data_IF_377693927542
#
_entry.id   IF_377693927542
#
_cell.length_a   1.000
_cell.length_b   1.000
_cell.length_c   1.000
_cell.angle_alpha   90.00
_cell.angle_beta   90.00
_cell.angle_gamma   90.00
#
_symmetry.space_group_name_H-M   'P 1'
#
loop_
_entity.id
_entity.type
_entity.pdbx_description
1 polymer ?
#
# COMPACT_ATOMS: atom_id res chain seq x y z
N UNK A 1 -4.86 39.89 51.84
CA UNK A 1 -5.75 39.27 51.44
C UNK A 1 -5.88 38.32 52.80
N UNK A 2 -7.20 37.81 52.87
CA UNK A 2 -7.13 37.07 53.99
C UNK A 2 -6.80 35.19 53.67
N UNK A 3 -6.17 34.85 54.83
CA UNK A 3 -5.59 33.53 54.41
C UNK A 3 -7.14 32.77 54.57
N UNK A 4 -7.79 32.83 54.90
CA UNK A 4 -9.26 32.32 54.88
C UNK A 4 -9.86 32.39 53.57
N UNK A 5 -10.07 33.14 52.97
CA UNK A 5 -10.74 33.35 51.37
C UNK A 5 -9.68 32.63 50.58
N UNK A 6 -8.08 33.03 50.56
CA UNK A 6 -7.21 32.32 49.98
C UNK A 6 -7.49 30.48 49.84
N UNK A 7 -8.07 30.37 51.08
CA UNK A 7 -7.93 28.57 51.07
C UNK A 7 -9.46 28.35 50.46
N UNK A 8 -10.80 29.33 50.57
CA UNK A 8 -11.91 29.09 49.91
C UNK A 8 -11.55 28.79 48.45
N UNK A 9 -10.48 29.84 47.97
CA UNK A 9 -10.34 29.92 46.82
C UNK A 9 -9.91 28.51 46.29
N UNK A 10 -9.15 28.21 46.83
CA UNK A 10 -8.17 26.89 46.75
C UNK A 10 -9.04 25.26 46.72
N UNK A 11 -10.28 25.58 47.63
CA UNK A 11 -10.61 24.70 47.49
C UNK A 11 -11.95 24.52 46.47
N UNK A 12 -12.23 25.76 46.12
CA UNK A 12 -13.04 26.21 44.96
C UNK A 12 -12.78 25.04 43.75
N UNK A 13 -11.63 25.19 43.45
CA UNK A 13 -10.68 24.84 42.02
C UNK A 13 -10.49 23.40 42.63
N UNK A 14 -9.73 22.94 43.34
CA UNK A 14 -10.24 21.00 43.81
C UNK A 14 -11.14 20.65 43.44
N UNK A 15 -12.35 21.56 43.76
CA UNK A 15 -13.66 20.60 43.42
C UNK A 15 -14.42 20.51 41.91
N UNK A 16 -13.95 21.56 41.06
CA UNK A 16 -14.17 21.42 39.99
C UNK A 16 -13.14 20.19 39.21
N UNK A 17 -12.13 19.98 39.29
CA UNK A 17 -11.02 19.06 39.02
C UNK A 17 -11.70 17.33 39.53
N UNK A 18 -12.43 17.28 40.34
CA UNK A 18 -13.12 15.88 40.89
C UNK A 18 -14.26 15.71 40.30
N UNK A 19 -15.05 16.87 39.61
CA UNK A 19 -16.48 16.32 38.89
C UNK A 19 -16.07 15.95 37.67
N UNK A 20 -14.95 16.12 37.07
CA UNK A 20 -14.15 15.54 35.76
C UNK A 20 -14.07 14.10 35.79
N UNK A 21 -14.18 13.43 36.46
CA UNK A 21 -12.77 12.21 36.67
C UNK A 21 -14.22 11.03 36.70
N UNK A 22 -15.74 11.02 36.97
CA UNK A 22 -16.77 10.01 37.17
C UNK A 22 -17.99 10.07 35.94
N UNK A 23 -18.01 11.26 35.40
CA UNK A 23 -18.29 11.15 33.86
C UNK A 23 -17.41 10.24 32.96
N UNK A 24 -17.02 9.75 32.80
CA UNK A 24 -16.93 8.51 31.37
C UNK A 24 -17.88 8.51 30.90
N UNK A 25 -18.84 9.62 30.09
CA UNK A 25 -19.05 9.37 29.10
C UNK A 25 -18.67 8.17 28.21
N UNK A 26 -19.33 7.07 28.72
CA UNK A 26 -19.41 5.32 27.92
C UNK A 26 -20.62 6.30 26.46
N UNK A 27 -19.28 7.50 25.81
CA UNK A 27 -19.89 7.76 24.43
C UNK A 27 -19.68 6.45 23.69
N UNK A 28 -20.99 5.85 23.45
CA UNK A 28 -20.72 4.86 22.65
C UNK A 28 -20.07 5.04 21.58
N UNK A 29 -18.77 4.81 21.69
CA UNK A 29 -18.19 4.83 19.88
C UNK A 29 -18.45 3.52 19.84
N UNK A 30 -19.26 3.45 19.01
CA UNK A 30 -19.83 2.23 17.71
C UNK A 30 -18.76 3.23 16.63
N UNK A 31 -17.05 2.44 16.39
CA UNK A 31 -16.51 2.66 15.13
C UNK A 31 -17.45 1.45 14.19
N UNK A 32 -18.36 1.85 13.97
CA UNK A 32 -19.26 1.35 12.91
C UNK A 32 -18.25 2.26 11.48
N UNK A 33 -17.15 1.72 11.53
CA UNK A 33 -15.87 2.04 10.15
C UNK A 33 -15.83 0.62 10.04
N UNK A 34 -16.66 0.28 9.07
CA UNK A 34 -16.86 -1.43 8.44
C UNK A 34 -15.70 -0.77 7.03
N UNK A 35 -14.66 -0.18 7.93
CA UNK A 35 -13.57 0.16 6.79
C UNK A 35 -12.74 -1.22 6.44
N UNK A 36 -13.53 -1.81 5.28
CA UNK A 36 -12.87 -2.97 4.56
C UNK A 36 -11.66 -2.80 4.29
N UNK A 37 -10.74 -3.12 4.80
CA UNK A 37 -9.32 -3.12 4.68
C UNK A 37 -9.42 -3.91 2.88
N UNK A 38 -8.00 -2.80 2.23
CA UNK A 38 -8.54 -2.96 0.76
C UNK A 38 -7.88 -4.02 0.45
N UNK A 39 -8.79 -4.81 -0.47
CA UNK A 39 -8.00 -6.26 -0.38
C UNK A 39 -7.47 -6.12 -1.85
N UNK A 40 -6.53 -7.34 -1.86
CA UNK A 40 -5.70 -7.53 -2.88
C UNK A 40 -6.46 -8.57 -4.06
N UNK A 41 -6.87 -7.72 -5.12
CA UNK A 41 -7.61 -9.03 -6.25
C UNK A 41 -6.85 -9.03 -7.30
N UNK A 42 -7.17 -10.83 -7.44
CA UNK A 42 -6.57 -11.32 -8.82
C UNK A 42 -6.69 -10.92 -10.32
N UNK A 43 -5.34 -10.60 -10.90
CA UNK A 43 -6.03 -9.97 -12.49
C UNK A 43 -6.38 -11.36 -12.83
N UNK A 44 -7.52 -11.22 -13.04
CA UNK A 44 -8.10 -12.80 -14.02
C UNK A 44 -8.12 -12.80 -15.53
N UNK A 45 -7.25 -11.85 -16.47
CA UNK A 45 -6.87 -11.90 -17.82
C UNK A 45 -5.56 -11.53 -17.62
N UNK A 46 -4.70 -12.41 -17.39
CA UNK A 46 -3.02 -11.75 -17.56
C UNK A 46 -2.43 -10.99 -18.73
N UNK A 47 -3.34 -11.67 -20.35
CA UNK A 47 -3.30 -10.63 -21.82
C UNK A 47 -3.91 -9.68 -21.56
N UNK A 48 -4.69 -9.18 -20.72
CA UNK A 48 -5.64 -7.65 -20.72
C UNK A 48 -4.41 -6.65 -21.72
N UNK A 49 -4.32 -5.92 -22.62
CA UNK A 49 -3.56 -4.90 -22.79
C UNK A 49 -3.43 -3.88 -21.93
N UNK A 50 -3.64 -3.69 -20.84
CA UNK A 50 -3.34 -2.83 -19.85
C UNK A 50 -2.63 -3.49 -19.10
N UNK A 51 -2.59 -4.59 -18.55
CA UNK A 51 -1.91 -5.55 -17.94
C UNK A 51 -0.24 -5.60 -18.18
N UNK A 52 -0.40 -5.39 -19.59
CA UNK A 52 0.68 -5.77 -20.44
C UNK A 52 1.31 -4.05 -20.83
N UNK A 53 0.49 -3.38 -20.73
CA UNK A 53 0.89 -1.82 -21.15
C UNK A 53 1.75 -1.20 -19.84
N UNK A 54 1.24 -1.92 -18.44
CA UNK A 54 2.12 -1.49 -17.18
C UNK A 54 3.33 -2.64 -16.84
N UNK A 55 3.14 -3.84 -17.57
CA UNK A 55 4.77 -4.87 -17.15
C UNK A 55 5.86 -4.20 -18.03
N UNK A 56 5.40 -3.25 -19.44
CA UNK A 56 6.37 -2.59 -20.69
C UNK A 56 6.52 -1.45 -20.11
N UNK A 57 5.82 -0.75 -19.37
CA UNK A 57 6.10 0.49 -18.32
C UNK A 57 7.42 -0.20 -17.14
N UNK A 58 7.33 -0.61 -16.75
CA UNK A 58 7.66 -1.52 -15.88
C UNK A 58 9.30 -1.62 -16.03
N UNK A 59 9.20 -2.44 -17.23
CA UNK A 59 10.26 -2.48 -17.74
C UNK A 59 11.26 -1.80 -18.52
N UNK A 60 10.53 -0.67 -19.10
CA UNK A 60 11.25 0.73 -19.51
C UNK A 60 11.48 1.75 -18.36
N UNK A 61 10.90 1.67 -17.27
CA UNK A 61 11.69 2.74 -16.41
C UNK A 61 12.52 1.80 -15.44
N UNK A 62 12.78 0.63 -15.59
CA UNK A 62 13.63 -0.18 -14.79
C UNK A 62 14.91 -0.02 -15.66
N UNK A 63 15.14 -0.35 -17.38
CA UNK A 63 16.23 0.01 -17.95
C UNK A 63 16.06 1.64 -17.88
N UNK A 64 15.53 2.41 -18.19
CA UNK A 64 15.91 3.63 -17.04
C UNK A 64 17.16 4.12 -16.26
N UNK A 65 16.09 3.88 -14.97
CA UNK A 65 16.86 3.79 -13.59
C UNK A 65 18.48 2.68 -13.69
N UNK A 66 18.39 1.59 -14.70
CA UNK A 66 19.74 0.65 -14.01
C UNK A 66 20.31 0.24 -14.99
N UNK A 67 20.10 0.72 -16.74
CA UNK A 67 20.41 0.44 -17.63
C UNK A 67 20.67 -1.33 -17.89
N UNK A 68 20.15 -2.38 -17.57
CA UNK A 68 19.71 -3.12 -17.48
C UNK A 68 18.85 -3.65 -17.98
N UNK A 69 18.83 -4.60 -19.73
CA UNK A 69 17.84 -4.91 -20.99
C UNK A 69 17.03 -5.92 -20.45
N UNK A 70 15.88 -5.70 -19.98
CA UNK A 70 15.27 -7.13 -20.37
C UNK A 70 14.19 -7.09 -21.71
N UNK A 71 13.94 -8.11 -22.10
CA UNK A 71 12.89 -8.58 -23.27
C UNK A 71 11.75 -9.20 -22.56
N UNK A 72 10.78 -8.60 -22.79
CA UNK A 72 9.27 -8.95 -22.29
C UNK A 72 9.17 -10.39 -22.66
N UNK A 73 8.67 -11.66 -22.05
CA UNK A 73 8.13 -12.74 -22.54
C UNK A 73 6.55 -12.86 -22.26
N UNK A 74 6.22 -12.65 -21.38
CA UNK A 74 4.84 -12.96 -20.56
C UNK A 74 4.22 -12.58 -19.68
N UNK A 75 3.19 -12.13 -19.39
CA UNK A 75 2.78 -12.29 -17.42
C UNK A 75 2.27 -13.45 -17.19
N UNK A 76 2.73 -13.60 -16.37
CA UNK A 76 3.02 -14.97 -15.52
C UNK A 76 1.43 -14.76 -14.29
N UNK A 77 1.23 -13.94 -13.30
CA UNK A 77 0.47 -13.49 -12.47
C UNK A 77 0.60 -12.01 -12.36
N UNK A 78 -0.65 -11.26 -11.61
CA UNK A 78 -0.61 -10.45 -10.77
C UNK A 78 -2.04 -10.05 -9.92
N UNK A 79 -1.90 -9.44 -8.92
CA UNK A 79 -2.99 -8.53 -8.23
C UNK A 79 -3.12 -7.13 -8.60
N UNK A 80 -4.09 -6.41 -7.82
CA UNK A 80 -4.12 -5.48 -7.27
C UNK A 80 -4.87 -5.06 -5.93
N UNK A 81 -5.11 -3.63 -6.13
CA UNK A 81 -5.39 -3.04 -5.08
C UNK A 81 -6.44 -1.69 -5.27
N UNK A 82 -7.33 -1.46 -4.93
CA UNK A 82 -7.99 -0.10 -5.32
C UNK A 82 -8.06 0.54 -3.68
N UNK A 83 -8.04 1.93 -3.30
CA UNK A 83 -8.14 2.14 -2.04
C UNK A 83 -9.72 2.81 -1.97
N UNK A 84 -10.78 2.38 -1.45
CA UNK A 84 -11.70 2.96 -1.14
C UNK A 84 -11.77 4.22 -0.83
N UNK A 85 -11.29 5.07 -0.63
CA UNK A 85 -11.59 6.41 -0.57
C UNK A 85 -10.55 7.14 -1.51
N UNK A 86 -9.60 6.79 -3.02
CA UNK A 86 -9.23 7.29 -3.39
C UNK A 86 -9.28 6.27 -4.67
N UNK A 87 -10.39 6.51 -5.54
CA UNK A 87 -10.67 5.89 -6.97
C UNK A 87 -9.42 6.26 -8.33
N UNK A 88 -8.37 6.79 -7.53
CA UNK A 88 -7.98 7.19 -8.78
C UNK A 88 -6.16 7.22 -8.39
N UNK A 89 -5.94 5.89 -7.35
CA UNK A 89 -5.11 5.42 -7.13
C UNK A 89 -5.22 3.34 -6.81
N UNK A 90 -4.91 3.27 -7.75
CA UNK A 90 -4.58 1.61 -8.39
C UNK A 90 -2.84 1.13 -8.02
N UNK A 91 -2.57 0.31 -7.05
CA UNK A 91 -1.45 -0.54 -7.30
C UNK A 91 -1.87 -1.68 -7.59
N UNK A 92 -0.83 -2.08 -9.04
CA UNK A 92 -0.54 -3.21 -9.62
C UNK A 92 0.63 -4.23 -8.92
N UNK A 93 0.45 -5.37 -8.52
CA UNK A 93 1.68 -5.82 -8.65
C UNK A 93 1.75 -7.31 -9.37
N UNK A 94 2.58 -7.13 -10.60
CA UNK A 94 2.92 -8.19 -11.43
C UNK A 94 4.04 -8.93 -11.48
N UNK A 95 3.81 -9.98 -11.82
CA UNK A 95 5.01 -11.33 -11.94
C UNK A 95 4.84 -11.68 -13.58
N UNK A 96 5.86 -11.23 -13.80
CA UNK A 96 6.22 -11.66 -15.77
C UNK A 96 7.54 -12.31 -15.72
N UNK A 97 8.11 -13.02 -16.97
CA UNK A 97 8.58 -13.71 -17.18
C UNK A 97 9.44 -12.58 -18.18
N UNK A 98 10.79 -12.08 -18.44
CA UNK A 98 11.51 -11.73 -19.13
C UNK A 98 12.97 -12.74 -19.63
N UNK A 99 13.80 -12.00 -20.66
CA UNK A 99 15.23 -12.48 -20.44
C UNK A 99 16.17 -11.46 -20.33
N UNK A 100 17.29 -11.51 -20.29
CA UNK A 100 18.53 -10.49 -20.22
C UNK A 100 19.03 -10.81 -21.37
N UNK A 101 18.62 -11.20 -22.67
CA UNK A 101 19.24 -11.32 -23.92
C UNK A 101 20.72 -12.56 -23.33
N UNK A 102 21.17 -13.03 -22.25
CA UNK A 102 21.81 -14.03 -22.25
C UNK A 102 21.66 -15.40 -22.36
N UNK A 103 22.38 -16.86 -22.43
CA UNK A 103 21.91 -17.76 -22.53
C UNK A 103 21.12 -18.47 -21.30
N UNK A 104 20.80 -17.80 -20.37
CA UNK A 104 20.09 -18.63 -18.69
C UNK A 104 18.80 -18.31 -18.90
N UNK A 105 17.96 -18.44 -20.32
CA UNK A 105 16.95 -18.71 -20.42
C UNK A 105 15.95 -17.98 -19.86
N UNK A 106 14.07 -17.68 -19.43
CA UNK A 106 13.59 -16.65 -19.34
C UNK A 106 13.40 -16.70 -17.47
N UNK A 107 13.69 -15.23 -17.00
CA UNK A 107 13.64 -15.56 -15.44
C UNK A 107 12.54 -14.80 -14.80
N UNK A 108 11.75 -14.79 -14.17
CA UNK A 108 10.77 -14.34 -13.37
C UNK A 108 10.92 -13.28 -13.42
N UNK A 109 9.88 -12.09 -12.77
CA UNK A 109 10.43 -11.03 -12.40
C UNK A 109 8.97 -9.97 -11.46
N UNK A 110 8.87 -9.46 -10.21
CA UNK A 110 7.93 -9.11 -9.58
C UNK A 110 8.02 -7.17 -10.25
N UNK A 111 7.18 -6.88 -10.81
CA UNK A 111 7.30 -5.06 -10.42
C UNK A 111 5.99 -4.63 -9.73
N UNK A 112 6.00 -3.40 -9.52
CA UNK A 112 4.92 -3.09 -8.41
C UNK A 112 4.84 -1.49 -9.04
N UNK A 113 3.63 -1.85 -10.28
CA UNK A 113 3.09 0.07 -10.23
C UNK A 113 1.78 0.65 -9.60
N UNK A 114 2.00 1.98 -9.30
CA UNK A 114 1.14 2.75 -9.14
C UNK A 114 0.49 3.33 -10.13
N UNK A 115 -0.87 2.95 -10.70
CA UNK A 115 -1.84 4.08 -11.44
C UNK A 115 -2.13 5.60 -10.92
N UNK A 116 -1.91 6.61 -10.81
CA UNK A 116 -2.28 7.78 -10.44
C UNK A 116 -3.13 8.85 -11.56
N UNK A 117 -3.82 9.67 -11.34
CA UNK A 117 -4.44 10.87 -11.90
C UNK A 117 -2.73 11.07 -12.73
N UNK A 118 -1.88 11.40 -12.33
CA UNK A 118 -0.96 12.14 -13.34
C UNK A 118 -0.14 10.96 -14.06
N UNK A 119 -0.71 9.48 -13.84
CA UNK A 119 0.46 8.94 -14.77
C UNK A 119 1.22 7.65 -13.87
N UNK A 120 1.42 6.76 -14.36
CA UNK A 120 2.14 6.11 -13.88
C UNK A 120 3.62 6.01 -13.55
N UNK A 121 3.97 5.07 -12.01
CA UNK A 121 5.10 5.07 -11.59
C UNK A 121 5.59 3.88 -10.99
N UNK A 122 6.76 3.34 -11.40
CA UNK A 122 7.18 2.22 -10.98
C UNK A 122 7.77 1.99 -9.46
N UNK A 123 6.67 1.43 -8.63
CA UNK A 123 7.35 1.05 -6.95
C UNK A 123 8.24 0.75 -6.65
N UNK A 124 8.51 -0.44 -7.78
CA UNK A 124 9.41 -1.86 -7.16
C UNK A 124 9.52 -2.73 -8.27
N UNK A 125 10.84 -3.14 -8.08
CA UNK A 125 10.93 -4.06 -9.57
C UNK A 125 12.59 -4.96 -8.64
N UNK A 126 11.91 -6.43 -8.37
CA UNK A 126 12.92 -7.48 -7.67
C UNK A 126 12.66 -8.22 -8.72
N UNK A 127 14.02 -8.98 -8.98
CA UNK A 127 14.09 -10.60 -9.48
C UNK A 127 13.69 -11.32 -8.79
N UNK A 128 13.20 -12.21 -9.56
CA UNK A 128 12.33 -13.85 -8.96
C UNK A 128 13.19 -15.19 -8.55
N UNK A 129 14.47 -14.42 -8.30
CA UNK A 129 15.68 -15.44 -8.15
C UNK A 129 15.03 -16.90 -7.37
N UNK A 130 15.58 -17.74 -6.67
CA UNK A 130 15.11 -19.32 -6.57
C UNK A 130 14.63 -19.07 -5.31
N UNK A 131 14.71 -18.03 -4.52
CA UNK A 131 14.47 -17.65 -3.41
C UNK A 131 12.02 -17.69 -3.63
N UNK A 132 11.60 -18.85 -3.24
CA UNK A 132 10.00 -18.98 -3.34
C UNK A 132 9.36 -17.68 -3.03
N UNK A 133 9.63 -17.39 -1.76
CA UNK A 133 9.05 -16.18 -1.68
C UNK A 133 8.77 -14.98 -1.75
N UNK A 134 10.01 -14.12 -2.76
CA UNK A 134 9.75 -13.26 -3.45
C UNK A 134 8.55 -12.64 -4.32
N UNK A 135 8.31 -14.12 -5.22
CA UNK A 135 6.97 -13.81 -5.94
C UNK A 135 6.06 -14.42 -5.77
N UNK A 136 5.81 -15.37 -4.36
CA UNK A 136 4.60 -15.82 -3.68
C UNK A 136 4.00 -15.11 -2.70
N UNK A 137 4.84 -13.93 -2.29
CA UNK A 137 3.95 -13.29 -1.62
C UNK A 137 3.56 -11.84 -2.15
N UNK A 138 2.60 -11.74 -2.17
CA UNK A 138 1.90 -10.61 -2.37
C UNK A 138 2.17 -9.47 -1.51
N UNK A 139 2.84 -8.42 -0.99
CA UNK A 139 3.06 -7.80 -0.06
C UNK A 139 1.62 -7.30 0.50
N UNK A 140 1.97 -7.69 2.09
CA UNK A 140 0.61 -7.41 3.00
C UNK A 140 1.63 -6.45 3.32
N UNK A 141 1.56 -4.88 2.82
CA UNK A 141 2.41 -4.30 3.18
C UNK A 141 1.23 -3.06 4.48
#
# INVERSE_FOLDING_TARGET
>A
MNKTIFLLLLSSVLFFFHAFALTSVKSSWNPIMDVKDPEWIPIKDVKDPHVIQLTEFAISENFRRTKHILKFVTVVKGVFITFPHDDKFITYQIVFAANDGGSSGNKNYKAVVNELNSGLELAGFIPCEDDFYKCNEFLHI
#
